data_IF_627601250637
#
_entry.id   IF_627601250637
#
_cell.length_a   1.000
_cell.length_b   1.000
_cell.length_c   1.000
_cell.angle_alpha   90.00
_cell.angle_beta   90.00
_cell.angle_gamma   90.00
#
_symmetry.space_group_name_H-M   'P 1'
#
loop_
_entity.id
_entity.type
_entity.pdbx_description
1 polymer ?
#
# COMPACT_ATOMS: atom_id res chain seq x y z
N UNK A 1 9.95 15.51 -11.75
CA UNK A 1 9.81 13.93 -12.76
C UNK A 1 10.90 13.40 -13.07
N UNK A 2 11.93 14.33 -13.76
CA UNK A 2 13.12 14.42 -13.60
C UNK A 2 14.25 13.51 -12.86
N UNK A 3 14.15 13.68 -11.62
CA UNK A 3 14.70 12.53 -10.35
C UNK A 3 14.40 11.71 -10.35
N UNK A 4 13.16 11.16 -10.79
CA UNK A 4 12.62 9.82 -10.35
C UNK A 4 12.82 8.90 -11.80
N UNK A 5 13.17 9.49 -12.56
CA UNK A 5 13.50 9.17 -14.32
C UNK A 5 14.78 8.82 -13.70
N UNK A 6 15.92 9.65 -13.59
CA UNK A 6 17.29 9.58 -13.27
C UNK A 6 17.33 7.79 -12.48
N UNK A 7 16.27 7.54 -11.80
CA UNK A 7 16.96 6.36 -10.91
C UNK A 7 16.30 5.24 -11.50
N UNK A 8 15.83 5.51 -12.73
CA UNK A 8 15.57 3.68 -13.77
C UNK A 8 17.18 4.01 -14.83
N UNK A 9 17.55 2.25 -14.91
CA UNK A 9 18.08 2.35 -16.16
C UNK A 9 16.96 2.47 -17.02
N UNK A 10 16.12 1.90 -17.63
CA UNK A 10 15.32 2.22 -18.84
C UNK A 10 14.81 3.35 -18.47
N UNK A 11 14.35 4.50 -19.26
CA UNK A 11 13.82 6.04 -19.14
C UNK A 11 12.65 5.51 -19.74
N UNK A 12 12.41 4.98 -21.22
CA UNK A 12 11.42 4.46 -21.77
C UNK A 12 10.22 3.65 -21.05
N UNK A 13 10.59 2.96 -20.36
CA UNK A 13 9.50 1.92 -19.36
C UNK A 13 9.26 3.06 -18.49
N UNK A 14 9.59 4.00 -17.69
CA UNK A 14 9.10 4.30 -16.73
C UNK A 14 8.67 5.69 -16.71
N UNK A 15 9.03 6.17 -18.43
CA UNK A 15 7.88 6.84 -19.11
C UNK A 15 6.93 6.85 -19.18
N UNK A 16 6.37 5.27 -19.91
CA UNK A 16 5.17 4.73 -20.38
C UNK A 16 4.40 4.50 -19.07
N UNK A 17 4.83 4.17 -17.76
CA UNK A 17 4.49 3.44 -16.61
C UNK A 17 3.85 5.04 -15.67
N UNK A 18 4.66 5.80 -15.91
CA UNK A 18 4.45 7.40 -15.64
C UNK A 18 3.05 7.93 -16.25
N UNK A 19 2.94 7.77 -17.77
CA UNK A 19 1.80 8.54 -18.32
C UNK A 19 0.46 7.62 -17.99
N UNK A 20 0.48 6.41 -17.87
CA UNK A 20 -0.71 5.56 -17.37
C UNK A 20 -1.08 6.02 -15.95
N UNK A 21 -0.13 6.13 -15.40
CA UNK A 21 -0.81 7.39 -13.41
C UNK A 21 -1.56 8.29 -14.21
N UNK A 22 -0.58 9.10 -15.01
CA UNK A 22 -1.56 10.43 -15.20
C UNK A 22 -3.00 10.65 -16.04
N UNK A 23 -3.36 9.07 -16.93
CA UNK A 23 -4.63 9.05 -17.38
C UNK A 23 -5.45 8.29 -16.42
N UNK A 24 -4.63 7.57 -15.51
CA UNK A 24 -6.33 6.95 -14.93
C UNK A 24 -6.00 7.46 -13.35
N UNK A 25 -5.26 8.00 -12.73
CA UNK A 25 -5.29 8.72 -11.46
C UNK A 25 -4.97 10.47 -11.80
N UNK A 26 -5.67 11.21 -12.32
CA UNK A 26 -5.31 12.40 -12.78
C UNK A 26 -5.58 13.17 -11.00
N UNK A 27 -6.78 13.03 -10.50
CA UNK A 27 -7.19 13.84 -9.39
C UNK A 27 -6.19 13.22 -8.13
N UNK A 28 -5.32 11.97 -8.35
CA UNK A 28 -4.61 11.33 -7.19
C UNK A 28 -3.22 11.50 -7.50
N UNK A 29 -3.26 12.08 -9.00
CA UNK A 29 -1.55 12.02 -9.27
C UNK A 29 -0.01 12.58 -8.14
N UNK A 30 -0.86 13.38 -7.22
CA UNK A 30 0.13 13.99 -6.77
C UNK A 30 0.92 13.02 -5.65
N UNK A 31 -0.32 11.97 -5.28
CA UNK A 31 -0.15 10.89 -3.85
C UNK A 31 0.37 9.27 -4.93
N UNK A 32 -0.07 9.59 -5.84
CA UNK A 32 0.61 8.12 -7.11
C UNK A 32 2.08 8.63 -6.88
N UNK A 33 2.47 9.64 -7.02
CA UNK A 33 3.86 10.45 -7.12
C UNK A 33 4.49 9.60 -5.93
N UNK A 34 4.12 10.79 -5.06
CA UNK A 34 4.82 10.54 -3.83
C UNK A 34 4.89 9.40 -3.17
N UNK A 35 4.18 8.39 -3.19
CA UNK A 35 3.95 6.88 -3.25
C UNK A 35 6.05 6.41 -4.02
N UNK A 36 5.38 6.46 -5.27
CA UNK A 36 6.54 5.85 -6.14
C UNK A 36 7.64 6.74 -5.39
N UNK A 37 7.90 7.82 -5.67
CA UNK A 37 9.37 8.46 -5.04
C UNK A 37 10.24 7.89 -3.54
N UNK A 38 9.08 7.39 -2.96
CA UNK A 38 8.79 6.56 -1.58
C UNK A 38 9.87 5.55 -1.52
N UNK A 39 8.90 4.74 -2.57
CA UNK A 39 9.21 3.10 -2.80
C UNK A 39 10.36 3.28 -3.89
N UNK A 40 10.59 4.04 -4.60
CA UNK A 40 12.54 3.97 -5.26
C UNK A 40 13.12 4.58 -3.85
N UNK A 41 13.25 5.45 -3.18
CA UNK A 41 13.96 5.52 -2.12
C UNK A 41 14.40 4.36 -1.22
N UNK A 42 13.19 4.00 -0.76
CA UNK A 42 13.26 2.99 0.38
C UNK A 42 13.84 1.37 -0.41
N UNK A 43 14.20 0.90 -1.35
CA UNK A 43 14.27 0.00 -2.11
C UNK A 43 15.34 -0.17 -3.53
N UNK A 44 16.25 1.08 -3.49
CA UNK A 44 16.90 1.27 -5.05
C UNK A 44 17.43 -0.17 -5.51
N UNK A 45 17.40 -0.73 -5.19
CA UNK A 45 18.26 -2.22 -5.90
C UNK A 45 17.76 -2.64 -6.86
N UNK A 46 16.28 -3.08 -6.53
CA UNK A 46 15.00 -3.49 -6.64
C UNK A 46 13.94 -2.87 -7.80
N UNK A 47 13.94 -1.37 -8.01
CA UNK A 47 13.25 -0.96 -8.83
C UNK A 47 13.19 -1.13 -10.14
N UNK A 48 14.25 -0.81 -10.30
CA UNK A 48 13.94 -1.98 -12.08
C UNK A 48 13.49 -3.22 -12.64
N UNK A 49 13.05 -4.24 -11.65
CA UNK A 49 12.53 -5.12 -12.10
C UNK A 49 11.38 -5.03 -11.39
N UNK A 50 10.92 -4.46 -10.34
CA UNK A 50 9.71 -4.10 -9.87
C UNK A 50 8.59 -3.28 -11.05
N UNK A 51 9.30 -2.50 -11.81
CA UNK A 51 9.06 -1.81 -12.88
C UNK A 51 8.65 -2.83 -14.16
N UNK A 52 9.33 -3.33 -14.37
CA UNK A 52 9.83 -4.71 -15.17
C UNK A 52 8.30 -5.03 -14.77
N UNK A 53 8.11 -5.95 -13.90
CA UNK A 53 6.91 -6.69 -13.56
C UNK A 53 5.85 -5.68 -13.57
N UNK A 54 5.47 -4.44 -13.11
CA UNK A 54 4.08 -3.51 -12.99
C UNK A 54 3.83 -4.02 -15.26
N UNK A 55 4.92 -3.57 -15.68
CA UNK A 55 4.82 -3.57 -17.10
C UNK A 55 4.00 -4.89 -17.99
N UNK A 56 4.51 -5.74 -17.64
CA UNK A 56 4.62 -7.36 -17.84
C UNK A 56 3.02 -7.74 -17.64
N UNK A 57 2.12 -7.25 -16.06
CA UNK A 57 1.71 -7.93 -15.62
C UNK A 57 0.83 -6.77 -15.69
N UNK A 58 0.64 -5.57 -16.38
CA UNK A 58 -0.14 -4.34 -16.43
C UNK A 58 -0.46 -3.65 -15.18
N UNK A 59 0.34 -3.86 -14.09
CA UNK A 59 -0.34 -3.02 -12.71
C UNK A 59 -0.01 -1.42 -12.88
N UNK A 60 -0.37 -0.82 -12.56
CA UNK A 60 -0.69 0.88 -13.26
C UNK A 60 -0.94 1.68 -11.97
N UNK A 61 -0.45 1.28 -10.67
CA UNK A 61 -0.86 1.86 -9.65
C UNK A 61 0.36 1.63 -9.18
N UNK A 62 0.82 3.25 -7.93
CA UNK A 62 2.07 3.74 -7.22
C UNK A 62 1.64 2.40 -6.34
N UNK A 63 0.67 2.06 -5.70
CA UNK A 63 0.87 0.53 -4.67
C UNK A 63 1.21 -0.52 -5.07
N UNK A 64 0.97 -0.52 -6.55
CA UNK A 64 1.50 -2.02 -6.98
C UNK A 64 2.21 -2.11 -7.14
N UNK A 65 3.01 -0.77 -7.46
CA UNK A 65 4.53 -0.82 -7.67
C UNK A 65 5.31 -0.85 -6.56
N UNK A 66 4.43 -0.61 -5.36
CA UNK A 66 5.30 -0.44 -4.09
C UNK A 66 5.25 -1.70 -3.24
N UNK A 67 3.85 -2.65 -3.70
CA UNK A 67 3.97 -3.88 -2.99
C UNK A 67 5.04 -5.04 -3.86
N UNK A 68 4.70 -4.54 -5.01
CA UNK A 68 6.08 -5.89 -5.82
C UNK A 68 7.35 -5.74 -5.79
N UNK A 69 8.02 -4.35 -5.12
CA UNK A 69 9.29 -3.54 -4.65
C UNK A 69 9.44 -4.83 -3.67
N UNK A 70 8.83 -3.91 -2.41
CA UNK A 70 8.68 -4.56 -1.76
C UNK A 70 8.72 -6.00 -1.26
N UNK A 71 7.93 -7.12 -2.20
CA UNK A 71 7.86 -8.35 -2.34
C UNK A 71 9.09 -8.94 -2.32
N UNK A 72 10.07 -8.53 -3.95
CA UNK A 72 11.54 -8.33 -4.42
C UNK A 72 12.52 -8.35 -3.24
N UNK A 73 12.21 -7.19 -2.40
CA UNK A 73 13.44 -6.55 -1.38
C UNK A 73 13.52 -8.23 -1.06
N UNK A 74 12.25 -8.49 -0.36
CA UNK A 74 12.02 -9.43 1.06
C UNK A 74 12.69 -10.75 0.59
N UNK A 75 12.29 -11.68 -1.01
CA UNK A 75 12.63 -12.53 -1.60
C UNK A 75 14.25 -12.20 -1.87
N UNK A 76 14.98 -11.50 -2.46
CA UNK A 76 15.97 -11.01 -2.74
C UNK A 76 17.01 -10.80 -1.31
N UNK A 77 16.96 -10.61 -0.06
CA UNK A 77 17.06 -11.01 1.38
C UNK A 77 18.25 -9.51 1.60
N UNK A 78 17.38 -8.60 1.32
CA UNK A 78 17.62 -7.52 2.16
C UNK A 78 16.75 -7.29 2.59
N UNK A 79 17.38 -7.85 4.40
CA UNK A 79 16.65 -8.23 5.85
C UNK A 79 16.70 -6.87 6.26
N UNK A 80 15.40 -5.79 5.82
CA UNK A 80 15.29 -4.56 6.37
C UNK A 80 14.37 -5.24 7.51
N UNK A 81 14.96 -5.23 8.37
CA UNK A 81 14.06 -5.28 9.89
C UNK A 81 12.90 -4.97 9.59
N UNK A 82 12.03 -6.80 9.49
CA UNK A 82 10.91 -6.60 9.47
C UNK A 82 9.97 -5.40 10.39
N UNK A 83 9.85 -4.13 10.25
CA UNK A 83 8.99 -3.24 10.71
C UNK A 83 8.01 -4.50 10.98
N UNK A 84 8.13 -5.66 11.97
CA UNK A 84 7.35 -6.11 13.00
C UNK A 84 6.69 -5.00 13.57
N UNK A 85 5.86 -4.31 13.43
CA UNK A 85 4.84 -4.19 14.08
C UNK A 85 4.68 -5.90 14.41
N UNK A 86 5.51 -6.49 15.37
CA UNK A 86 4.46 -6.99 16.49
C UNK A 86 3.64 -5.98 16.78
N UNK A 87 2.84 -6.06 16.47
CA UNK A 87 1.42 -5.77 17.11
C UNK A 87 1.81 -6.37 18.97
N UNK A 88 2.48 -5.27 19.43
CA UNK A 88 3.13 -5.20 20.71
C UNK A 88 1.45 -5.44 21.21
N UNK A 89 1.60 -6.91 21.68
CA UNK A 89 0.10 -7.21 22.35
C UNK A 89 0.70 -6.84 23.81
N UNK A 90 -0.23 -5.38 23.24
CA UNK A 90 -0.02 -4.46 24.39
C UNK A 90 -0.65 -5.17 25.33
N UNK A 91 -0.23 -4.78 26.99
CA UNK A 91 -0.43 -5.41 28.01
C UNK A 91 -2.05 -5.21 28.18
N UNK A 92 -2.85 -5.26 27.36
CA UNK A 92 -4.84 -5.21 27.66
C UNK A 92 -4.51 -6.00 28.52
N UNK A 93 -4.92 -5.60 29.73
CA UNK A 93 -5.52 -5.90 31.10
C UNK A 93 -6.60 -7.14 30.40
N UNK A 94 -6.52 -8.75 30.95
CA UNK A 94 -7.24 -9.40 30.48
C UNK A 94 -8.47 -8.74 30.73
N UNK A 95 -9.17 -8.49 32.02
CA UNK A 95 -10.31 -7.84 32.02
C UNK A 95 -10.78 -6.94 31.04
N UNK A 96 -10.10 -6.31 29.86
CA UNK A 96 -10.76 -5.59 29.14
C UNK A 96 -11.29 -6.49 27.56
N UNK A 97 -10.03 -7.51 27.99
CA UNK A 97 -10.53 -8.68 27.22
C UNK A 97 -11.93 -9.87 27.05
N UNK A 98 -12.64 -8.95 28.53
CA UNK A 98 -13.36 -10.16 28.69
C UNK A 98 -15.12 -9.20 28.59
N UNK A 99 -14.47 -7.89 28.16
CA UNK A 99 -15.96 -6.72 28.03
C UNK A 99 -16.70 -7.28 27.01
N UNK A 100 -17.88 -7.40 27.11
CA UNK A 100 -19.03 -7.42 25.97
C UNK A 100 -19.34 -6.37 25.46
N UNK A 101 -20.18 -5.56 24.14
CA UNK A 101 -20.62 -4.98 23.88
C UNK A 101 -22.14 -5.35 24.62
N UNK A 102 -22.43 -3.89 24.83
CA UNK A 102 -24.14 -3.95 25.50
C UNK A 102 -24.86 -4.58 24.18
N UNK A 103 -25.62 -5.62 24.97
CA UNK A 103 -26.65 -6.54 24.16
C UNK A 103 -27.77 -5.27 23.66
N UNK A 104 -28.34 -4.82 23.05
CA UNK A 104 -29.45 -3.77 22.99
C UNK A 104 -30.58 -4.87 22.65
N UNK A 105 -31.60 -5.10 23.43
CA UNK A 105 -32.97 -5.86 23.35
C UNK A 105 -33.18 -5.57 21.61
N UNK A 106 -34.03 -6.62 21.01
CA UNK A 106 -34.45 -6.58 19.63
C UNK A 106 -35.46 -5.40 19.17
N UNK A 107 -36.37 -5.21 19.85
CA UNK A 107 -37.80 -4.27 20.22
C UNK A 107 -37.15 -2.89 20.35
N UNK A 108 -36.18 -2.34 20.73
CA UNK A 108 -35.13 -1.11 20.62
C UNK A 108 -35.52 -1.09 18.54
N UNK A 109 -34.78 -2.32 18.19
CA UNK A 109 -34.32 -1.40 16.94
C UNK A 109 -35.74 -1.92 15.80
N UNK A 110 -36.44 -2.52 16.15
CA UNK A 110 -38.10 -2.15 15.65
C UNK A 110 -38.87 -1.27 16.12
N UNK A 111 -38.96 -0.66 17.01
CA UNK A 111 -39.02 0.38 17.48
C UNK A 111 -38.63 2.13 16.83
N UNK A 112 -37.01 2.07 16.51
CA UNK A 112 -36.85 2.83 15.66
C UNK A 112 -37.24 2.85 14.22
N UNK A 113 -37.12 1.13 14.11
CA UNK A 113 -37.46 1.20 12.42
C UNK A 113 -39.04 1.40 12.05
N UNK A 114 -39.84 1.77 13.14
CA UNK A 114 -41.39 1.89 12.77
C UNK A 114 -42.08 0.76 13.00
N UNK A 115 -41.76 -0.18 13.31
CA UNK A 115 -42.56 -1.56 13.58
C UNK A 115 -43.78 -0.99 14.95
N UNK A 116 -44.88 -1.06 14.00
CA UNK A 116 -46.25 -1.34 15.39
C UNK A 116 -46.24 -2.61 16.04
#
# INVERSE_FOLDING_TARGET
>A
MDTIKKSFQDEGNIQVFLDELYQRYPRYIRDQLQILQKAVKDYEPFIQQALDTCLQEKLWSANDFHDVVKHLSRINGVKDQILTDELTTANIPTDLLKQKAALRDIDSYIKILGGV
#
